data_IF_740038795097
#
_entry.id   IF_740038795097
#
_cell.length_a   1.000
_cell.length_b   1.000
_cell.length_c   1.000
_cell.angle_alpha   90.00
_cell.angle_beta   90.00
_cell.angle_gamma   90.00
#
_symmetry.space_group_name_H-M   'P 1'
#
loop_
_entity.id
_entity.type
_entity.pdbx_description
1 polymer ?
#
# COMPACT_ATOMS: atom_id res chain seq x y z
N UNK A 1 6.87 3.44 15.36
CA UNK A 1 6.36 3.89 14.44
C UNK A 1 5.01 4.35 13.97
N UNK A 2 3.84 3.49 14.69
CA UNK A 2 2.47 4.12 14.73
C UNK A 2 1.80 5.68 14.26
N UNK A 3 2.64 6.16 14.98
CA UNK A 3 2.51 7.44 15.19
C UNK A 3 2.57 8.50 13.85
N UNK A 4 3.68 8.11 12.85
CA UNK A 4 4.02 7.92 11.60
C UNK A 4 3.12 7.37 10.72
N UNK A 5 2.24 6.77 10.57
CA UNK A 5 1.49 5.76 9.69
C UNK A 5 0.87 6.21 9.38
N UNK A 6 -0.11 7.81 9.84
CA UNK A 6 -0.91 8.96 9.45
C UNK A 6 -0.01 9.87 7.73
N UNK A 7 0.93 10.18 8.32
CA UNK A 7 2.11 10.44 7.01
C UNK A 7 2.59 9.87 6.34
N UNK A 8 2.99 8.07 6.22
CA UNK A 8 3.31 7.64 5.38
C UNK A 8 2.16 7.15 4.88
N UNK A 9 1.36 7.04 5.03
CA UNK A 9 -0.53 6.84 4.28
C UNK A 9 -0.68 8.02 3.51
N UNK A 10 -0.56 9.36 3.77
CA UNK A 10 -0.22 10.31 2.78
C UNK A 10 0.18 10.41 1.73
N UNK A 11 1.54 9.41 1.26
CA UNK A 11 1.84 9.34 0.55
C UNK A 11 0.81 8.19 -0.93
N UNK A 12 0.47 7.92 -0.74
CA UNK A 12 -0.63 6.79 -1.25
C UNK A 12 -1.54 8.01 -2.06
N UNK A 13 -1.46 9.27 -1.97
CA UNK A 13 -2.57 10.25 -2.82
C UNK A 13 -1.11 10.77 -3.88
N UNK A 14 -0.03 10.46 -3.36
CA UNK A 14 1.10 10.69 -4.37
C UNK A 14 1.87 9.69 -5.26
N UNK A 15 1.34 8.53 -4.92
CA UNK A 15 1.88 7.46 -6.15
C UNK A 15 1.91 7.93 -7.36
N UNK A 16 1.57 8.52 -8.31
CA UNK A 16 1.41 9.27 -10.03
C UNK A 16 3.33 9.38 -10.16
N UNK A 17 3.93 10.13 -8.97
CA UNK A 17 4.81 10.35 -9.56
C UNK A 17 6.44 9.82 -8.69
N UNK A 18 5.36 8.19 -8.60
CA UNK A 18 6.78 7.55 -7.65
C UNK A 18 6.86 6.38 -8.87
N UNK A 19 8.61 6.02 -8.69
CA UNK A 19 8.82 5.08 -9.97
C UNK A 19 8.18 3.62 -9.43
N UNK A 20 8.25 2.51 -10.32
CA UNK A 20 7.68 1.05 -9.64
C UNK A 20 8.18 0.43 -8.79
N UNK A 21 9.53 1.28 -8.57
CA UNK A 21 10.53 0.32 -7.21
C UNK A 21 10.38 1.08 -6.59
N UNK A 22 9.97 2.55 -6.05
CA UNK A 22 9.94 3.10 -4.80
C UNK A 22 8.17 2.68 -4.58
N UNK A 23 7.36 2.38 -5.22
CA UNK A 23 5.86 1.92 -5.28
C UNK A 23 6.25 0.80 -4.15
N UNK A 24 6.83 -0.21 -5.16
CA UNK A 24 6.97 -1.08 -4.15
C UNK A 24 7.71 -1.27 -2.93
N UNK A 25 8.70 -0.42 -2.70
CA UNK A 25 9.49 -0.12 -0.51
C UNK A 25 8.18 0.17 -0.19
N UNK A 26 6.94 1.58 -0.92
CA UNK A 26 6.09 2.35 0.35
C UNK A 26 5.30 1.14 0.57
N UNK A 27 4.35 0.24 -0.53
CA UNK A 27 3.51 -0.84 -0.09
C UNK A 27 4.58 -1.95 0.75
N UNK A 28 5.73 -1.91 0.54
CA UNK A 28 6.42 -2.92 1.73
C UNK A 28 6.09 -2.08 3.50
N UNK A 29 6.50 -1.19 3.08
CA UNK A 29 6.59 -0.42 4.76
C UNK A 29 5.00 -0.30 4.81
N UNK A 30 4.15 -0.36 4.43
CA UNK A 30 2.78 0.16 4.83
C UNK A 30 2.09 -1.19 4.64
N UNK A 31 2.72 -1.87 4.57
CA UNK A 31 1.94 -3.55 4.74
C UNK A 31 3.02 -3.80 5.94
N UNK A 32 3.96 -4.19 6.14
CA UNK A 32 4.53 -4.20 8.00
C UNK A 32 3.82 -3.01 8.88
N UNK A 33 3.97 -1.88 8.51
CA UNK A 33 2.77 -1.18 9.53
C UNK A 33 1.48 -1.46 9.42
N UNK A 34 0.72 -2.40 8.40
CA UNK A 34 -0.59 -2.60 8.71
C UNK A 34 -1.15 -3.78 9.52
N UNK A 35 0.01 -4.90 9.26
CA UNK A 35 0.26 -6.29 9.66
C UNK A 35 1.17 -6.10 11.51
N UNK A 36 1.54 -4.65 12.06
CA UNK A 36 2.46 -4.61 12.85
C UNK A 36 1.02 -4.65 13.95
N UNK A 37 1.15 -5.44 15.34
CA UNK A 37 -0.10 -5.38 15.81
C UNK A 37 -0.68 -3.95 16.74
N UNK A 38 -1.99 -4.08 16.71
CA UNK A 38 -2.52 -2.80 16.66
C UNK A 38 -3.91 -2.27 16.18
N UNK A 39 -4.84 -1.75 16.78
CA UNK A 39 -5.89 -0.64 16.23
C UNK A 39 -5.26 -0.27 14.83
N UNK A 40 -4.49 0.59 15.13
CA UNK A 40 -3.96 1.74 14.03
C UNK A 40 -3.48 0.80 12.29
N UNK A 41 -3.39 -0.76 12.70
CA UNK A 41 -3.14 -1.30 11.49
C UNK A 41 -4.18 -1.47 11.06
N UNK A 42 -5.37 -1.58 11.28
CA UNK A 42 -6.85 -2.03 10.89
C UNK A 42 -6.68 -0.95 9.53
N UNK A 43 -7.04 0.67 10.17
CA UNK A 43 -7.41 2.13 9.55
C UNK A 43 -5.98 1.64 8.15
N UNK A 44 -4.86 1.15 8.12
CA UNK A 44 -4.08 1.41 6.89
C UNK A 44 -4.10 0.09 6.14
N UNK A 45 -4.73 -0.72 6.50
CA UNK A 45 -5.43 -1.64 5.57
C UNK A 45 -6.47 -1.26 5.03
N UNK A 46 -7.31 -0.90 5.52
CA UNK A 46 -8.92 -0.52 4.77
C UNK A 46 -8.40 0.38 3.28
N UNK A 47 -7.18 1.51 3.78
CA UNK A 47 -7.02 2.13 3.11
C UNK A 47 -6.37 1.94 1.55
N UNK A 48 -5.15 1.14 1.85
CA UNK A 48 -4.17 0.12 1.19
C UNK A 48 -5.03 -0.75 0.40
N UNK A 49 -6.40 -1.30 0.80
CA UNK A 49 -7.34 -2.02 0.14
C UNK A 49 -8.05 -1.37 -0.96
N UNK A 50 -8.53 -0.28 -0.19
CA UNK A 50 -9.07 1.19 -1.10
C UNK A 50 -8.81 1.42 -2.33
N UNK A 51 -7.52 1.61 -2.12
CA UNK A 51 -6.30 2.02 -3.29
C UNK A 51 -5.85 0.57 -4.80
N UNK A 52 -6.07 -0.27 -3.47
CA UNK A 52 -5.79 -1.48 -4.47
C UNK A 52 -6.40 -1.75 -5.27
N UNK A 53 -7.24 -1.68 -4.71
CA UNK A 53 -8.37 -1.97 -5.75
C UNK A 53 -8.89 -0.76 -7.25
N UNK A 54 -9.01 0.60 -6.52
CA UNK A 54 -9.21 1.71 -7.65
C UNK A 54 -7.87 1.14 -8.61
N UNK A 55 -7.02 1.37 -8.35
CA UNK A 55 -5.92 0.88 -9.08
C UNK A 55 -6.30 -0.21 -10.10
N UNK A 56 -6.36 -1.47 -9.71
CA UNK A 56 -6.85 -2.53 -10.48
C UNK A 56 -8.01 -1.92 -11.16
N UNK A 57 -8.81 -2.01 -11.04
CA UNK A 57 -9.96 -1.76 -11.87
C UNK A 57 -9.64 -0.56 -12.78
N UNK A 58 -8.60 0.29 -13.00
CA UNK A 58 -8.51 1.40 -13.62
C UNK A 58 -8.29 0.59 -15.13
N UNK A 59 -8.63 0.79 -16.40
CA UNK A 59 -8.18 0.58 -17.68
C UNK A 59 -6.90 1.04 -18.20
N UNK A 60 -6.09 2.01 -17.59
CA UNK A 60 -4.91 3.12 -17.60
C UNK A 60 -3.94 2.11 -17.15
N UNK A 61 -2.83 1.08 -18.12
CA UNK A 61 -1.87 0.24 -17.99
C UNK A 61 -0.93 0.32 -16.61
N UNK A 62 -0.53 2.13 -16.10
CA UNK A 62 0.14 2.97 -15.57
C UNK A 62 -0.46 2.58 -14.18
N UNK A 63 -1.71 2.61 -14.13
CA UNK A 63 -2.38 2.33 -12.51
C UNK A 63 -2.56 0.94 -12.45
N UNK A 64 -2.93 0.64 -13.43
CA UNK A 64 -3.40 -1.52 -13.21
C UNK A 64 -1.67 -1.83 -12.63
N UNK A 65 -0.76 -1.32 -13.34
CA UNK A 65 0.82 -1.95 -12.75
C UNK A 65 1.20 -1.61 -11.75
N UNK A 66 0.16 -0.12 -11.16
CA UNK A 66 0.74 -0.49 -9.50
C UNK A 66 -0.23 -0.99 -8.67
N UNK A 67 -1.25 -1.23 -9.11
CA UNK A 67 -2.53 -1.80 -8.23
C UNK A 67 -1.80 -3.40 -8.13
N UNK A 68 -1.35 -4.25 -9.05
CA UNK A 68 -0.87 -5.30 -9.37
C UNK A 68 0.38 -5.38 -7.80
N UNK A 69 1.48 -4.68 -8.18
CA UNK A 69 2.61 -4.28 -7.45
C UNK A 69 2.12 -3.91 -6.05
N UNK A 70 1.25 -3.19 -5.18
CA UNK A 70 0.41 -3.13 -3.96
C UNK A 70 -0.19 -4.50 -3.64
N UNK A 71 -1.16 -4.93 -4.64
CA UNK A 71 -1.45 -6.22 -4.00
C UNK A 71 -0.53 -7.29 -4.02
N UNK A 72 0.38 -7.53 -4.49
CA UNK A 72 1.44 -8.31 -4.43
C UNK A 72 2.18 -8.39 -3.10
N UNK A 73 2.94 -6.81 -3.00
CA UNK A 73 3.55 -6.51 -1.47
C UNK A 73 2.94 -6.93 -0.33
N UNK A 74 1.42 -6.48 -0.54
CA UNK A 74 0.24 -6.78 0.66
C UNK A 74 0.07 -7.79 1.25
N UNK A 75 0.07 -8.94 0.09
CA UNK A 75 -0.09 -10.76 0.57
C UNK A 75 0.97 -10.92 0.82
N UNK A 76 2.14 -10.49 0.13
CA UNK A 76 3.28 -11.13 0.67
C UNK A 76 3.95 -10.74 2.04
N UNK A 77 3.43 -9.82 2.81
CA UNK A 77 3.65 -9.67 3.78
C UNK A 77 2.62 -10.11 4.99
N UNK A 78 1.42 -10.32 4.82
CA UNK A 78 0.77 -11.60 4.87
C UNK A 78 0.74 -12.57 5.57
N UNK A 79 1.76 -13.37 4.10
CA UNK A 79 2.09 -14.86 4.56
C UNK A 79 3.67 -14.88 5.61
N UNK A 80 4.27 -13.71 5.95
CA UNK A 80 4.91 -13.73 6.94
C UNK A 80 4.92 -13.26 8.40
N UNK A 81 3.93 -13.58 8.67
CA UNK A 81 2.88 -13.34 10.39
C UNK A 81 2.31 -14.47 10.81
#
# INVERSE_FOLDING_TARGET
MAVYAIFVKGILDYMDSLSPQQIRKLFFVLSTLAFSRGQEGSHIQDDMHIVIRKQLSSTISKYKRIGIIGAVMMVGCMAYD
#
